data_IF_201543422530
#
_entry.id   IF_201543422530
#
_cell.length_a   1.000
_cell.length_b   1.000
_cell.length_c   1.000
_cell.angle_alpha   90.00
_cell.angle_beta   90.00
_cell.angle_gamma   90.00
#
_symmetry.space_group_name_H-M   'P 1'
#
loop_
_entity.id
_entity.type
_entity.pdbx_description
1 polymer ?
#
# COMPACT_ATOMS: atom_id res chain seq x y z
N UNK A 1 6.91 -19.34 -29.68
CA UNK A 1 7.34 -19.42 -28.08
C UNK A 1 5.80 -19.32 -27.47
N UNK A 2 5.64 -20.23 -26.50
CA UNK A 2 4.55 -20.13 -25.68
C UNK A 2 4.49 -18.92 -24.88
N UNK A 3 3.18 -17.94 -25.06
CA UNK A 3 3.03 -16.99 -23.79
C UNK A 3 3.00 -17.48 -22.52
N UNK A 4 3.64 -16.74 -22.30
CA UNK A 4 3.67 -17.49 -20.66
C UNK A 4 2.27 -16.79 -19.90
N UNK A 5 1.60 -17.29 -19.33
CA UNK A 5 0.67 -16.65 -18.64
C UNK A 5 0.52 -15.25 -17.55
N UNK A 6 -0.19 -14.52 -17.62
CA UNK A 6 0.21 -13.29 -16.35
C UNK A 6 -1.52 -13.68 -15.33
N UNK A 7 -0.83 -15.07 -14.69
CA UNK A 7 -1.60 -15.55 -14.09
C UNK A 7 -2.06 -14.86 -12.72
N UNK A 8 -0.97 -14.14 -12.08
CA UNK A 8 -0.88 -13.75 -10.81
C UNK A 8 -1.60 -11.74 -10.65
N UNK A 9 -0.92 -11.88 -12.34
CA UNK A 9 -1.42 -10.36 -12.24
C UNK A 9 -3.26 -10.04 -12.76
N UNK A 10 -3.59 -11.28 -13.30
CA UNK A 10 -5.13 -11.31 -13.98
C UNK A 10 -5.52 -11.90 -12.08
N UNK A 11 -5.21 -12.23 -11.44
CA UNK A 11 -6.03 -12.34 -10.00
C UNK A 11 -6.50 -11.76 -9.30
N UNK A 12 -4.76 -10.84 -8.86
CA UNK A 12 -4.86 -9.46 -8.63
C UNK A 12 -5.54 -8.27 -9.04
N UNK A 13 -6.02 -8.27 -10.32
CA UNK A 13 -7.11 -7.24 -10.83
C UNK A 13 -8.57 -7.98 -10.30
N UNK A 14 -8.84 -8.94 -10.89
CA UNK A 14 -9.96 -9.55 -9.89
C UNK A 14 -10.26 -9.29 -8.96
N UNK A 15 -9.12 -9.36 -8.20
CA UNK A 15 -9.68 -8.96 -6.60
C UNK A 15 -9.91 -8.09 -6.56
N UNK A 16 -8.57 -6.76 -6.52
CA UNK A 16 -9.55 -5.63 -6.95
C UNK A 16 -10.65 -4.93 -7.38
N UNK A 17 -10.91 -6.05 -8.68
CA UNK A 17 -12.22 -5.20 -9.46
C UNK A 17 -13.61 -5.70 -8.26
N UNK A 18 -13.06 -6.86 -7.49
CA UNK A 18 -14.51 -7.07 -6.71
C UNK A 18 -14.62 -6.48 -5.84
N UNK A 19 -13.21 -6.29 -4.71
CA UNK A 19 -13.45 -5.32 -3.67
C UNK A 19 -13.91 -3.88 -4.47
N UNK A 20 -13.80 -2.84 -5.53
CA UNK A 20 -13.72 -1.93 -5.55
C UNK A 20 -15.70 -2.08 -5.80
N UNK A 21 -16.19 -3.14 -6.89
CA UNK A 21 -17.69 -3.12 -6.81
C UNK A 21 -17.70 -3.01 -5.27
N UNK A 22 -17.50 -4.16 -4.37
CA UNK A 22 -18.25 -4.23 -2.98
C UNK A 22 -18.44 -3.23 -2.63
N UNK A 23 -17.57 -2.22 -2.60
CA UNK A 23 -17.22 -1.16 -1.76
C UNK A 23 -18.26 0.40 -2.81
N UNK A 24 -18.85 0.64 -3.77
CA UNK A 24 -19.74 1.30 -4.60
C UNK A 24 -20.96 0.41 -4.32
N UNK A 25 -21.23 -0.93 -3.88
CA UNK A 25 -22.92 -1.31 -3.69
C UNK A 25 -23.25 -1.57 -2.14
N UNK A 26 -22.03 -1.09 -1.32
CA UNK A 26 -22.38 -1.51 0.06
C UNK A 26 -23.12 -0.62 0.71
N UNK A 27 -24.15 -0.45 1.18
CA UNK A 27 -25.12 0.31 1.50
C UNK A 27 -24.49 1.20 3.08
N UNK A 28 -24.00 2.25 3.02
CA UNK A 28 -23.73 3.23 4.24
C UNK A 28 -23.66 5.16 3.26
N UNK A 29 -23.78 5.69 4.25
CA UNK A 29 -23.23 6.60 3.64
C UNK A 29 -22.02 7.70 3.17
N UNK A 30 -20.44 6.59 3.02
CA UNK A 30 -19.62 7.41 2.65
C UNK A 30 -18.69 5.84 1.86
N UNK A 31 -18.01 6.11 0.74
CA UNK A 31 -17.35 5.38 -0.04
C UNK A 31 -15.85 5.40 1.09
N UNK A 32 -15.52 6.40 1.64
CA UNK A 32 -14.25 6.14 2.90
C UNK A 32 -14.86 5.25 3.85
N UNK A 33 -15.85 5.15 4.63
CA UNK A 33 -16.16 4.46 5.57
C UNK A 33 -16.37 3.18 5.08
N UNK A 34 -17.00 2.36 3.82
CA UNK A 34 -16.79 1.39 3.46
C UNK A 34 -15.61 0.85 2.96
N UNK A 35 -14.64 1.92 2.56
CA UNK A 35 -12.94 1.26 2.25
C UNK A 35 -12.68 0.70 3.52
N UNK A 36 -13.02 1.42 4.34
CA UNK A 36 -11.95 1.59 6.01
C UNK A 36 -12.69 -0.15 6.42
N UNK A 37 -13.81 -0.51 6.25
CA UNK A 37 -14.43 -1.69 6.93
C UNK A 37 -14.08 -2.48 5.79
N UNK A 38 -13.48 -2.11 4.61
CA UNK A 38 -13.13 -3.55 4.05
C UNK A 38 -11.50 -3.76 4.17
N UNK A 39 -10.65 -2.82 4.54
CA UNK A 39 -9.23 -2.73 4.98
C UNK A 39 -8.38 -2.02 4.57
N UNK A 40 -9.20 -0.70 3.58
CA UNK A 40 -7.98 0.42 3.80
C UNK A 40 -7.31 0.50 4.38
N UNK A 41 -6.12 1.10 4.18
CA UNK A 41 -5.01 1.77 5.23
C UNK A 41 -5.59 3.33 5.98
N UNK A 42 -5.90 2.73 6.80
CA UNK A 42 -6.36 3.98 7.85
C UNK A 42 -5.61 3.80 9.30
N UNK A 43 -4.92 5.00 9.71
CA UNK A 43 -3.71 5.30 10.30
C UNK A 43 -4.15 5.22 11.96
N UNK A 44 -5.27 5.33 12.44
CA UNK A 44 -5.87 4.91 13.81
C UNK A 44 -6.14 3.43 14.30
N UNK A 45 -7.01 3.03 12.94
CA UNK A 45 -6.85 1.54 13.44
C UNK A 45 -5.46 0.60 12.87
N UNK A 46 -4.33 1.25 11.68
CA UNK A 46 -3.48 0.53 12.28
C UNK A 46 -3.09 0.67 13.14
N UNK A 47 -2.67 1.92 14.11
CA UNK A 47 -2.01 1.83 15.52
C UNK A 47 -3.07 0.88 16.63
N UNK A 48 -4.41 0.84 16.44
CA UNK A 48 -4.81 0.04 17.25
C UNK A 48 -4.58 -1.35 17.36
N UNK A 49 -4.01 -1.69 15.96
CA UNK A 49 -3.42 -3.09 16.34
C UNK A 49 -3.80 -3.86 14.79
N UNK A 50 -5.35 -3.01 13.78
CA UNK A 50 -5.27 -4.08 13.06
C UNK A 50 -4.22 -4.10 11.92
N UNK A 51 -2.71 -4.22 11.86
CA UNK A 51 -1.66 -4.42 11.02
C UNK A 51 -1.94 -5.18 9.80
N UNK A 52 -2.45 -5.50 9.55
CA UNK A 52 -3.53 -6.47 8.31
C UNK A 52 -3.58 -5.30 7.69
N UNK A 53 -4.03 -3.97 7.50
CA UNK A 53 -4.27 -2.98 6.66
C UNK A 53 -3.24 -2.54 6.02
N UNK A 54 -1.66 -2.97 6.49
CA UNK A 54 -0.33 -2.44 5.88
C UNK A 54 -0.74 -2.93 4.32
N UNK A 55 -0.93 -4.60 4.40
CA UNK A 55 -1.01 -4.94 2.85
C UNK A 55 -2.42 -4.69 2.33
N UNK A 56 -3.80 -5.19 2.97
CA UNK A 56 -5.16 -5.12 2.43
C UNK A 56 -5.73 -3.95 1.63
N UNK A 57 -4.58 -2.63 2.01
CA UNK A 57 -4.82 -1.27 1.44
C UNK A 57 -4.43 -1.34 -0.19
N UNK A 58 -3.78 -2.35 0.10
CA UNK A 58 -3.26 -2.35 -1.99
C UNK A 58 -4.52 -3.26 -2.98
N UNK A 59 -5.08 -3.60 -2.34
CA UNK A 59 -6.34 -4.50 -3.04
C UNK A 59 -7.68 -3.12 -2.63
N UNK A 60 -7.69 -2.37 -2.11
CA UNK A 60 -8.74 -1.58 -1.93
C UNK A 60 -8.28 -0.08 -2.64
N UNK A 61 -9.59 0.27 -3.79
CA UNK A 61 -10.17 1.15 -4.52
C UNK A 61 -11.37 1.99 -3.95
N UNK A 62 -11.30 3.66 -4.26
CA UNK A 62 -12.22 4.19 -4.28
C UNK A 62 -13.07 5.24 -4.98
N UNK A 63 -12.20 5.47 -6.01
CA UNK A 63 -12.44 6.07 -7.26
C UNK A 63 -12.29 4.75 -8.63
N UNK A 64 -12.90 5.55 -9.27
CA UNK A 64 -12.81 4.52 -10.90
C UNK A 64 -11.56 4.77 -11.21
N UNK A 65 -11.26 6.03 -11.76
CA UNK A 65 -10.15 6.80 -12.03
C UNK A 65 -9.08 5.89 -11.25
N UNK A 66 -8.92 6.03 -10.16
CA UNK A 66 -7.81 5.51 -9.35
C UNK A 66 -7.44 4.05 -9.61
N UNK A 67 -8.30 3.09 -9.09
CA UNK A 67 -9.02 1.92 -10.03
C UNK A 67 -7.82 1.74 -11.30
N UNK A 68 -8.65 2.38 -12.36
CA UNK A 68 -8.68 2.02 -13.61
C UNK A 68 -6.59 2.07 -13.98
N UNK A 69 -6.21 3.32 -13.53
CA UNK A 69 -5.05 3.57 -13.29
C UNK A 69 -3.86 2.62 -12.69
N UNK A 70 -4.26 2.22 -12.03
CA UNK A 70 -3.71 1.01 -11.07
C UNK A 70 -3.70 -0.28 -12.10
N UNK A 71 -4.77 -0.63 -12.30
CA UNK A 71 -4.68 -1.97 -12.97
C UNK A 71 -4.31 -1.95 -14.42
N UNK A 72 -4.53 -0.93 -15.48
CA UNK A 72 -3.29 -0.68 -16.09
C UNK A 72 -2.33 -0.96 -15.97
N UNK A 73 -1.17 0.19 -14.78
CA UNK A 73 -0.04 -0.26 -14.74
C UNK A 73 0.79 -1.22 -14.68
N UNK A 74 -0.59 -2.19 -13.59
CA UNK A 74 0.07 -3.54 -12.90
C UNK A 74 -0.33 -4.52 -14.35
N UNK A 75 -0.88 -4.07 -15.08
CA UNK A 75 -1.20 -5.36 -16.65
C UNK A 75 0.45 -4.92 -16.81
N UNK A 76 0.02 -3.57 -17.38
CA UNK A 76 1.58 -3.18 -18.52
C UNK A 76 3.21 -4.51 -17.78
N UNK A 77 2.97 -3.94 -16.14
CA UNK A 77 4.31 -4.44 -15.50
C UNK A 77 4.23 -5.58 -15.58
N UNK A 78 3.07 -6.06 -15.05
CA UNK A 78 2.60 -7.82 -15.03
C UNK A 78 3.32 -8.51 -16.42
N UNK A 79 2.81 -7.85 -17.10
CA UNK A 79 2.91 -8.44 -18.58
C UNK A 79 4.69 -9.12 -19.01
N UNK A 80 4.94 -7.81 -18.21
CA UNK A 80 7.18 -8.05 -18.41
C UNK A 80 7.57 -8.71 -17.23
N UNK A 81 7.26 -8.61 -16.06
CA UNK A 81 7.81 -9.52 -14.66
C UNK A 81 7.28 -10.61 -14.43
N UNK A 82 5.89 -10.60 -14.48
CA UNK A 82 5.87 -12.43 -13.99
C UNK A 82 5.95 -13.41 -15.14
N UNK A 83 6.47 -13.37 -16.63
CA UNK A 83 6.49 -14.39 -17.66
C UNK A 83 7.92 -14.00 -17.44
N UNK A 84 8.53 -13.37 -17.22
CA UNK A 84 10.26 -13.16 -16.76
C UNK A 84 10.98 -13.50 -15.31
N UNK A 85 10.10 -13.43 -14.65
CA UNK A 85 10.52 -13.71 -13.21
C UNK A 85 9.91 -14.64 -12.91
N UNK A 86 9.08 -15.55 -13.34
CA UNK A 86 8.03 -16.27 -12.45
C UNK A 86 7.06 -15.21 -11.72
N UNK A 87 5.94 -16.39 -11.19
CA UNK A 87 5.13 -15.68 -10.04
C UNK A 87 5.40 -15.53 -8.75
N UNK A 88 6.45 -16.46 -7.68
CA UNK A 88 6.78 -16.08 -6.77
C UNK A 88 7.58 -15.28 -6.72
N UNK A 89 8.29 -14.50 -7.64
CA UNK A 89 9.48 -13.57 -7.67
C UNK A 89 9.11 -12.47 -8.38
N UNK A 90 8.06 -12.58 -8.54
CA UNK A 90 6.80 -11.35 -9.12
C UNK A 90 6.28 -10.72 -7.95
N UNK A 91 5.55 -11.60 -7.11
CA UNK A 91 4.99 -11.33 -5.91
C UNK A 91 5.80 -10.80 -4.54
N UNK A 92 7.25 -11.24 -4.66
CA UNK A 92 8.09 -11.12 -3.73
C UNK A 92 8.86 -9.53 -3.73
N UNK A 93 8.37 -9.12 -5.02
CA UNK A 93 8.72 -7.93 -5.18
C UNK A 93 7.54 -7.07 -4.55
N UNK A 94 6.51 -7.56 -5.32
CA UNK A 94 5.43 -6.26 -5.31
C UNK A 94 4.16 -6.56 -3.98
N UNK A 95 4.24 -7.63 -3.10
CA UNK A 95 3.75 -8.02 -2.21
C UNK A 95 4.52 -6.91 -0.99
N UNK A 96 6.03 -6.88 -1.00
CA UNK A 96 7.19 -6.24 0.75
C UNK A 96 6.55 -4.47 -0.03
N UNK A 97 6.55 -4.52 -1.18
CA UNK A 97 6.31 -2.99 -1.46
C UNK A 97 5.20 -2.35 -0.73
N UNK A 98 3.93 -3.01 -1.46
CA UNK A 98 2.78 -2.59 -0.54
C UNK A 98 2.62 -2.23 0.93
N UNK A 99 3.70 -3.70 1.13
CA UNK A 99 3.28 -3.56 3.15
C UNK A 99 4.75 -1.94 3.62
N UNK A 100 5.65 -2.31 3.17
CA UNK A 100 6.81 -1.49 3.14
C UNK A 100 6.19 0.23 2.84
N UNK A 101 5.80 -0.02 1.64
CA UNK A 101 5.01 1.77 1.38
C UNK A 101 3.73 1.97 2.35
N UNK A 102 2.88 1.20 2.56
CA UNK A 102 2.23 1.29 3.83
C UNK A 102 2.34 1.87 5.06
N UNK A 103 3.96 1.29 5.61
CA UNK A 103 4.69 1.60 7.09
C UNK A 103 5.53 3.06 6.50
N UNK A 104 5.65 3.19 5.31
CA UNK A 104 5.95 4.67 4.94
C UNK A 104 4.92 5.81 5.52
N UNK A 105 3.98 5.45 5.12
CA UNK A 105 2.48 6.47 5.12
C UNK A 105 2.39 6.33 7.23
N UNK A 106 2.39 5.36 7.76
CA UNK A 106 2.76 5.61 9.15
C UNK A 106 3.92 5.82 9.76
N UNK A 107 4.94 6.57 9.24
CA UNK A 107 5.61 7.33 9.85
C UNK A 107 5.20 9.45 9.65
N UNK A 108 4.45 9.34 9.11
CA UNK A 108 3.57 10.50 9.44
C UNK A 108 3.04 11.12 10.35
N UNK A 109 3.28 12.55 10.77
CA UNK A 109 2.52 12.38 12.36
C UNK A 109 1.08 12.91 12.05
N UNK A 110 0.75 13.06 10.63
CA UNK A 110 -0.92 12.91 10.76
C UNK A 110 -1.87 11.80 10.51
N UNK A 111 -2.82 12.13 10.85
CA UNK A 111 -3.56 11.02 10.49
C UNK A 111 -3.95 10.85 8.80
N UNK A 112 -3.98 9.83 8.29
CA UNK A 112 -4.03 9.03 6.91
C UNK A 112 -4.77 8.00 6.76
N UNK A 113 -5.73 8.02 5.65
CA UNK A 113 -6.01 7.21 5.11
C UNK A 113 -5.62 7.25 3.53
N UNK A 114 -5.35 5.86 3.19
CA UNK A 114 -4.97 5.38 1.37
C UNK A 114 -4.95 4.04 1.50
N UNK A 115 -5.52 4.37 0.12
CA UNK A 115 -6.16 2.86 -0.60
C UNK A 115 -5.26 3.04 -1.96
N UNK A 116 -5.00 1.84 -2.81
CA UNK A 116 -4.67 1.72 -4.07
C UNK A 116 -3.01 0.89 -3.76
N UNK A 117 -3.93 -0.12 -5.11
CA UNK A 117 -2.00 -0.85 -5.27
C UNK A 117 -0.72 -0.38 -5.21
N UNK A 118 -0.31 1.04 -5.42
CA UNK A 118 0.40 1.83 -6.51
C UNK A 118 1.85 1.60 -5.91
N UNK A 119 1.83 1.66 -4.15
CA UNK A 119 2.93 1.07 -3.31
C UNK A 119 3.69 -0.17 -4.33
N UNK A 120 3.04 -1.18 -4.67
CA UNK A 120 3.50 -2.42 -5.11
C UNK A 120 3.81 -1.84 -6.77
N UNK A 121 3.13 -1.17 -7.29
CA UNK A 121 3.06 -1.08 -8.84
C UNK A 121 5.01 0.01 -8.81
N UNK A 122 5.03 0.81 -7.66
CA UNK A 122 6.39 1.57 -8.00
C UNK A 122 7.06 0.74 -6.98
N UNK A 123 6.95 -0.77 -6.53
CA UNK A 123 7.88 -1.46 -6.09
C UNK A 123 8.11 -2.34 -7.95
N UNK A 124 7.36 -2.64 -8.68
CA UNK A 124 7.47 -3.27 -10.00
C UNK A 124 8.29 -2.36 -10.79
N UNK A 125 7.76 -0.74 -10.97
CA UNK A 125 8.71 0.13 -11.69
C UNK A 125 10.01 0.56 -11.18
N UNK A 126 10.66 0.46 -10.17
CA UNK A 126 11.76 0.35 -9.52
C UNK A 126 12.22 -0.97 -10.07
N UNK A 127 11.99 -2.06 -10.09
CA UNK A 127 12.53 -3.25 -10.51
C UNK A 127 12.75 -3.69 -12.01
N UNK A 128 11.81 -2.13 -12.73
CA UNK A 128 11.94 -2.48 -14.05
C UNK A 128 13.10 -1.46 -14.66
N UNK A 129 13.54 -0.38 -13.25
CA UNK A 129 14.51 0.88 -13.64
C UNK A 129 15.71 -0.21 -13.74
N UNK A 130 15.81 -1.08 -12.73
CA UNK A 130 17.11 -2.10 -12.10
C UNK A 130 17.19 -2.81 -13.37
N UNK A 131 16.05 -3.49 -13.81
CA UNK A 131 16.50 -4.72 -15.44
C UNK A 131 16.87 -3.45 -16.40
N UNK A 132 16.55 -2.63 -16.53
CA UNK A 132 16.98 -1.50 -17.51
C UNK A 132 18.39 -1.10 -18.01
N UNK A 133 18.38 -0.97 -16.29
CA UNK A 133 19.62 -0.44 -16.70
C UNK A 133 21.11 -1.20 -16.31
N UNK A 134 20.81 -2.40 -15.27
CA UNK A 134 21.57 -3.91 -15.78
C UNK A 134 21.93 -4.58 -16.82
N UNK A 135 20.64 -4.68 -17.70
CA UNK A 135 20.77 -5.06 -18.87
C UNK A 135 21.56 -4.15 -20.38
N UNK A 136 22.06 -2.55 -19.60
CA UNK A 136 22.48 -2.19 -20.79
C UNK A 136 21.72 -1.22 -21.47
N UNK A 137 20.07 -1.85 -21.45
CA UNK A 137 19.29 -1.07 -21.97
C UNK A 137 19.32 0.11 -22.41
N UNK A 138 20.00 0.90 -21.43
CA UNK A 138 19.57 2.32 -21.03
C UNK A 138 20.30 2.98 -21.76
N UNK A 139 21.64 2.21 -22.84
CA UNK A 139 22.30 2.87 -23.88
C UNK A 139 21.54 2.89 -25.20
N UNK A 140 20.64 2.02 -25.60
CA UNK A 140 19.55 2.49 -26.51
C UNK A 140 18.37 3.40 -26.28
N UNK A 141 18.94 4.43 -27.32
CA UNK A 141 17.94 5.52 -27.36
C UNK A 141 16.64 5.42 -27.10
N UNK A 142 15.89 4.77 -28.19
CA UNK A 142 14.23 4.66 -27.62
C UNK A 142 13.77 4.04 -26.33
N UNK A 143 14.66 2.81 -25.22
CA UNK A 143 14.73 2.44 -24.27
C UNK A 143 14.51 3.74 -23.15
N UNK A 144 15.80 4.39 -23.40
CA UNK A 144 16.04 5.40 -22.59
C UNK A 144 15.01 6.48 -22.92
N UNK A 145 14.47 6.76 -24.01
CA UNK A 145 13.66 7.99 -23.93
C UNK A 145 12.28 7.32 -23.74
N UNK A 146 11.85 5.94 -23.23
CA UNK A 146 10.66 5.17 -23.14
C UNK A 146 10.65 5.21 -21.51
N UNK A 147 12.02 5.45 -20.74
CA UNK A 147 12.40 4.82 -19.73
C UNK A 147 11.88 6.90 -18.92
N UNK A 148 12.85 7.61 -19.39
CA UNK A 148 12.51 8.83 -19.04
C UNK A 148 11.50 8.79 -18.70
N UNK A 149 10.51 9.45 -20.14
CA UNK A 149 9.13 9.43 -19.82
C UNK A 149 8.41 8.91 -18.73
N UNK A 150 8.22 7.52 -18.87
CA UNK A 150 7.68 6.75 -17.51
C UNK A 150 7.99 7.52 -16.36
N UNK A 151 9.57 7.81 -16.14
CA UNK A 151 9.70 8.44 -14.88
C UNK A 151 8.88 9.68 -14.52
N UNK A 152 9.05 10.11 -15.23
CA UNK A 152 8.61 11.92 -15.78
C UNK A 152 7.23 11.71 -15.19
N UNK A 153 5.80 11.19 -16.09
CA UNK A 153 4.94 11.24 -16.16
C UNK A 153 4.46 10.50 -14.33
N UNK A 154 5.07 9.58 -14.38
CA UNK A 154 5.02 8.68 -12.68
C UNK A 154 5.75 9.93 -11.58
N UNK A 155 6.47 10.61 -11.97
CA UNK A 155 6.71 11.87 -10.96
C UNK A 155 5.75 12.81 -11.14
N UNK A 156 4.61 13.03 -12.52
CA UNK A 156 4.03 14.37 -12.42
C UNK A 156 2.28 14.14 -11.40
N UNK A 157 2.21 12.59 -11.27
CA UNK A 157 1.20 12.08 -11.22
C UNK A 157 1.45 12.04 -9.54
N UNK A 158 2.76 12.27 -8.76
CA UNK A 158 2.63 12.38 -7.08
C UNK A 158 2.25 13.93 -6.98
N UNK A 159 1.56 14.62 -7.78
CA UNK A 159 1.46 16.22 -7.63
C UNK A 159 -0.06 16.01 -7.62
N UNK A 160 -0.98 14.93 -7.95
CA UNK A 160 -2.04 14.78 -7.97
C UNK A 160 -2.91 14.64 -6.53
N UNK A 161 -3.90 15.18 -6.22
CA UNK A 161 -4.65 15.32 -4.90
C UNK A 161 -4.86 14.09 -4.39
N UNK A 162 -4.41 13.91 -3.48
CA UNK A 162 -5.28 12.17 -2.38
C UNK A 162 -4.33 10.98 -3.38
N UNK A 163 -3.23 11.16 -3.33
CA UNK A 163 -1.96 10.67 -3.63
C UNK A 163 -0.63 10.05 -2.88
N UNK A 164 -0.21 9.53 -2.32
CA UNK A 164 0.27 9.10 -0.90
C UNK A 164 2.01 9.14 -1.84
N UNK A 165 2.74 10.27 -1.98
CA UNK A 165 3.58 9.89 -2.14
C UNK A 165 4.86 9.20 -1.43
N UNK A 166 4.12 8.96 -0.07
CA UNK A 166 4.98 8.14 0.97
C UNK A 166 4.58 6.66 0.66
N UNK A 167 3.86 6.39 0.74
CA UNK A 167 3.61 4.96 -0.16
C UNK A 167 4.20 4.51 -1.49
N UNK A 168 4.26 5.58 -2.32
CA UNK A 168 4.81 5.51 -3.67
C UNK A 168 6.69 5.20 -3.82
N UNK A 169 7.12 6.48 -3.01
CA UNK A 169 8.84 6.14 -2.27
C UNK A 169 9.11 5.20 -1.17
N UNK A 170 8.31 4.47 -0.53
CA UNK A 170 8.28 3.39 0.17
C UNK A 170 8.48 2.07 -0.90
N UNK A 171 7.46 1.95 -2.05
CA UNK A 171 7.28 0.87 -2.76
C UNK A 171 8.19 0.75 -3.63
N UNK A 172 8.77 1.82 -3.98
CA UNK A 172 10.00 2.29 -4.86
C UNK A 172 11.17 1.74 -4.53
N UNK A 173 11.93 1.96 -3.11
CA UNK A 173 12.66 1.90 -2.62
C UNK A 173 12.87 0.17 -2.62
N UNK A 174 11.84 -0.08 -1.46
CA UNK A 174 11.21 -1.59 -1.32
C UNK A 174 11.66 -2.48 -2.71
N UNK A 175 11.13 -2.03 -4.20
CA UNK A 175 11.30 -2.93 -5.21
C UNK A 175 12.63 -2.72 -5.63
N UNK A 176 12.87 -1.73 -5.69
CA UNK A 176 15.19 -1.64 -5.81
C UNK A 176 15.30 -2.66 -5.05
N UNK A 177 15.53 -3.02 -3.14
CA UNK A 177 15.66 -3.91 -2.68
C UNK A 177 15.63 -5.37 -2.81
N UNK A 178 14.40 -5.76 -2.95
CA UNK A 178 13.55 -6.84 -3.49
C UNK A 178 14.22 -7.43 -4.75
N UNK A 179 14.38 -6.65 -5.49
CA UNK A 179 14.96 -7.19 -7.27
C UNK A 179 16.60 -7.52 -6.57
N UNK A 180 17.58 -6.57 -6.22
CA UNK A 180 18.68 -6.62 -5.68
C UNK A 180 18.75 -8.40 -4.77
N UNK A 181 17.35 -8.64 -3.87
CA UNK A 181 17.39 -9.74 -3.36
C UNK A 181 17.26 -11.28 -4.18
N UNK A 182 16.01 -10.99 -4.88
CA UNK A 182 15.83 -11.92 -6.11
C UNK A 182 16.36 -12.22 -7.18
N UNK A 183 17.60 -11.35 -7.07
CA UNK A 183 18.84 -11.45 -8.88
C UNK A 183 18.94 -13.03 -8.58
N UNK A 184 19.03 -13.33 -9.84
CA UNK A 184 19.91 -14.35 -10.34
C UNK A 184 21.33 -14.67 -10.97
N UNK A 185 21.72 -13.09 -11.36
CA UNK A 185 22.59 -12.65 -11.59
C UNK A 185 24.40 -12.83 -10.84
N UNK A 186 25.09 -14.07 -11.17
CA UNK A 186 25.70 -14.48 -10.72
C UNK A 186 26.88 -13.41 -10.50
N UNK A 187 26.55 -11.73 -11.27
CA UNK A 187 27.74 -11.01 -10.63
C UNK A 187 26.77 -10.31 -9.49
N UNK A 188 26.26 -10.51 -8.99
CA UNK A 188 25.34 -9.78 -7.97
C UNK A 188 24.72 -10.54 -7.11
N UNK A 189 24.95 -11.97 -7.04
CA UNK A 189 24.45 -12.40 -6.25
C UNK A 189 25.19 -12.60 -4.55
N UNK A 190 26.26 -12.29 -4.61
CA UNK A 190 26.80 -11.55 -3.37
C UNK A 190 26.31 -10.64 -2.64
N UNK A 191 25.69 -9.44 -3.36
CA UNK A 191 24.92 -8.61 -2.59
C UNK A 191 23.75 -8.74 -2.16
N UNK A 192 23.06 -9.97 -1.95
CA UNK A 192 21.60 -10.13 -2.08
C UNK A 192 21.92 -9.86 -0.05
N UNK A 193 22.33 -10.45 0.32
CA UNK A 193 22.45 -10.65 1.89
C UNK A 193 22.97 -8.85 2.50
N UNK A 194 23.39 -7.98 1.87
CA UNK A 194 23.34 -6.72 1.99
C UNK A 194 22.34 -5.95 1.71
N UNK A 195 21.38 -6.26 0.59
CA UNK A 195 19.93 -5.67 0.16
C UNK A 195 18.81 -6.59 1.44
N UNK A 196 19.08 -7.74 1.82
CA UNK A 196 18.24 -7.81 3.13
C UNK A 196 18.28 -6.92 4.21
N UNK A 197 19.86 -6.98 4.31
CA UNK A 197 20.14 -6.00 5.59
C UNK A 197 19.57 -4.42 5.61
N UNK A 198 19.66 -4.01 4.23
CA UNK A 198 19.01 -3.10 4.62
C UNK A 198 17.49 -2.44 4.35
N UNK A 199 16.98 -3.84 3.91
CA UNK A 199 15.18 -3.84 3.88
C UNK A 199 15.11 -3.97 5.44
N UNK A 200 15.54 -4.61 6.24
CA UNK A 200 15.81 -5.26 7.42
C UNK A 200 16.01 -4.10 8.05
N UNK A 201 16.97 -3.10 8.35
CA UNK A 201 17.49 -1.93 8.79
C UNK A 201 16.31 -0.83 8.84
N UNK A 202 15.70 -0.53 7.18
CA UNK A 202 14.83 -0.29 6.77
C UNK A 202 13.39 -0.04 7.65
N UNK A 203 13.09 -1.57 7.62
CA UNK A 203 12.07 -1.24 8.38
C UNK A 203 12.04 -1.55 10.13
N UNK A 204 12.94 -1.67 10.36
CA UNK A 204 13.52 -0.65 11.80
C UNK A 204 13.69 0.71 12.16
N UNK A 205 13.67 1.30 11.29
CA UNK A 205 13.75 2.55 11.67
C UNK A 205 12.08 3.05 11.15
N UNK A 206 11.17 2.43 10.30
CA UNK A 206 10.20 2.80 9.47
C UNK A 206 9.20 2.69 11.00
N UNK A 207 9.43 1.69 11.87
CA UNK A 207 8.65 1.12 12.90
C UNK A 207 9.05 2.12 13.68
N UNK A 208 10.36 2.06 14.28
CA UNK A 208 11.08 3.04 15.50
C UNK A 208 10.35 5.00 15.07
N UNK A 209 10.26 5.30 14.32
CA UNK A 209 9.56 6.31 13.30
C UNK A 209 7.80 6.27 14.13
N UNK A 210 7.03 5.42 13.54
CA UNK A 210 6.06 5.03 13.54
C UNK A 210 5.34 5.09 15.04
N UNK A 211 6.52 4.47 15.80
CA UNK A 211 6.19 4.14 17.45
C UNK A 211 6.06 5.79 17.93
N UNK A 212 7.02 6.22 17.71
CA UNK A 212 7.18 8.16 18.07
C UNK A 212 5.98 8.83 17.41
N UNK A 213 5.85 8.30 16.38
CA UNK A 213 4.55 9.10 15.72
C UNK A 213 3.20 8.34 15.85
N UNK A 214 2.66 7.48 17.09
CA UNK A 214 1.78 6.40 17.48
C UNK A 214 0.27 7.32 18.17
N UNK A 215 0.66 8.97 18.52
CA UNK A 215 -0.49 9.53 19.13
C UNK A 215 -0.46 10.17 17.99
N UNK A 216 -2.10 10.15 17.51
CA UNK A 216 -3.01 11.36 16.72
C UNK A 216 -3.53 12.61 17.85
N UNK A 217 -3.85 13.70 16.78
CA UNK A 217 -4.17 14.84 17.35
C UNK A 217 -5.99 14.69 17.26
N UNK A 218 -6.23 15.17 18.34
CA UNK A 218 -7.74 14.69 18.42
C UNK A 218 -9.06 15.12 17.49
N UNK A 219 -8.14 16.21 17.14
CA UNK A 219 -8.67 17.21 16.03
C UNK A 219 -8.72 16.87 14.79
N UNK A 220 -8.34 15.62 14.27
CA UNK A 220 -8.56 15.09 13.11
C UNK A 220 -10.04 15.11 12.51
N UNK A 221 -9.49 15.77 10.57
CA UNK A 221 -10.98 15.45 10.28
C UNK A 221 -11.60 14.70 9.94
N UNK A 222 -11.46 13.60 10.42
CA UNK A 222 -11.71 11.97 10.52
C UNK A 222 -12.85 11.37 11.40
N UNK A 223 -12.33 12.02 12.50
CA UNK A 223 -12.96 11.86 13.70
C UNK A 223 -14.87 11.16 13.09
N UNK A 224 -15.32 12.06 12.68
CA UNK A 224 -16.82 11.36 12.40
C UNK A 224 -16.48 10.43 11.27
N UNK A 225 -15.67 10.27 10.21
CA UNK A 225 -15.56 8.69 9.80
C UNK A 225 -15.16 7.94 11.03
N UNK A 226 -14.36 7.86 11.89
CA UNK A 226 -14.41 6.93 13.10
C UNK A 226 -15.98 6.41 13.64
N UNK A 227 -16.50 7.18 13.91
CA UNK A 227 -17.89 7.24 14.85
C UNK A 227 -18.53 5.95 13.99
N UNK A 228 -18.83 6.84 12.35
CA UNK A 228 -19.55 5.80 11.80
C UNK A 228 -18.92 4.59 11.48
N UNK A 229 -17.84 4.56 11.65
CA UNK A 229 -16.90 2.83 11.26
C UNK A 229 -17.33 2.34 12.74
N UNK A 230 -17.49 2.72 13.66
CA UNK A 230 -17.27 1.93 15.48
C UNK A 230 -18.81 1.76 15.35
N UNK A 231 -20.36 2.70 15.03
CA UNK A 231 -21.05 2.87 15.19
C UNK A 231 -21.78 1.26 13.91
N UNK A 232 -21.06 1.46 12.69
CA UNK A 232 -21.62 0.24 11.92
C UNK A 232 -21.53 -1.57 12.49
N UNK A 233 -20.15 -1.39 13.00
CA UNK A 233 -19.51 -2.38 13.60
C UNK A 233 -20.27 -3.26 15.13
N UNK A 234 -20.39 -1.76 15.59
CA UNK A 234 -21.55 -1.73 16.90
C UNK A 234 -22.71 -2.49 16.69
N UNK A 235 -23.42 -2.31 15.48
CA UNK A 235 -24.90 -2.33 15.14
C UNK A 235 -25.22 -3.89 14.00
N UNK A 236 -23.87 -4.15 14.14
CA UNK A 236 -23.89 -5.73 13.25
C UNK A 236 -23.27 -6.82 14.33
N UNK A 237 -22.93 -7.78 13.49
CA UNK A 237 -22.22 -8.97 14.09
C UNK A 237 -20.94 -8.84 14.74
N UNK A 238 -20.35 -7.52 14.30
CA UNK A 238 -18.89 -7.42 15.12
C UNK A 238 -18.91 -6.86 16.23
N UNK A 239 -20.08 -6.05 16.78
CA UNK A 239 -20.11 -5.21 17.87
C UNK A 239 -19.02 -5.56 19.22
N UNK A 240 -18.69 -6.67 19.47
CA UNK A 240 -17.73 -7.35 20.32
C UNK A 240 -16.22 -6.81 20.04
N UNK A 241 -16.17 -6.47 18.36
CA UNK A 241 -15.14 -6.20 17.97
C UNK A 241 -14.77 -4.32 17.68
N UNK A 242 -15.80 -3.50 17.75
CA UNK A 242 -16.07 -2.58 17.97
C UNK A 242 -15.15 -1.54 19.48
N UNK A 243 -16.08 -2.57 20.55
CA UNK A 243 -15.90 -2.37 22.22
C UNK A 243 -14.03 -2.65 22.47
N UNK A 244 -13.53 -3.80 21.31
CA UNK A 244 -11.98 -3.80 21.16
C UNK A 244 -11.21 -2.57 20.53
N UNK A 245 -11.69 -1.93 19.34
CA UNK A 245 -11.60 -0.92 18.99
C UNK A 245 -11.41 0.41 19.57
N UNK A 246 -11.84 0.47 19.77
CA UNK A 246 -12.87 1.75 20.91
C UNK A 246 -11.69 1.96 22.13
N UNK A 247 -11.17 0.96 23.06
CA UNK A 247 -10.26 0.70 23.95
C UNK A 247 -9.16 1.27 23.08
N UNK A 248 -8.98 0.46 21.86
CA UNK A 248 -7.47 1.15 21.64
C UNK A 248 -7.49 2.39 20.80
N UNK A 249 -8.73 2.69 20.46
CA UNK A 249 -8.40 4.22 20.02
C UNK A 249 -8.51 5.39 21.29
N UNK A 250 -9.10 5.57 22.23
CA UNK A 250 -8.75 6.14 23.14
C UNK A 250 -7.61 6.39 23.56
N UNK A 251 -6.81 5.14 23.79
CA UNK A 251 -4.91 5.55 23.86
C UNK A 251 -4.42 6.25 22.61
N UNK A 252 -4.49 5.87 21.43
CA UNK A 252 -3.94 6.16 20.18
C UNK A 252 -4.45 7.56 19.67
N UNK A 253 -5.71 8.47 20.34
CA UNK A 253 -5.93 9.89 20.40
C UNK A 253 -5.22 10.25 21.63
N UNK A 254 -4.64 9.79 22.99
CA UNK A 254 -4.43 10.43 23.69
C UNK A 254 -5.44 10.49 24.79
N UNK A 255 -6.45 10.13 25.03
CA UNK A 255 -8.04 10.47 25.74
C UNK A 255 -7.87 9.37 26.75
N UNK A 256 -7.55 10.10 27.84
CA UNK A 256 -7.63 9.46 29.44
C UNK A 256 -8.75 9.31 29.60
N UNK A 257 -9.94 9.90 29.97
CA UNK A 257 -11.20 9.59 30.09
C UNK A 257 -12.46 9.13 29.06
N UNK A 258 -11.56 8.20 28.55
CA UNK A 258 -12.72 7.44 27.73
C UNK A 258 -13.67 8.17 26.96
N UNK A 259 -13.02 9.39 26.14
CA UNK A 259 -13.83 10.00 25.33
C UNK A 259 -14.33 9.39 24.03
N UNK A 260 -13.89 8.43 23.54
CA UNK A 260 -14.61 7.58 22.45
C UNK A 260 -15.60 6.64 22.93
N UNK A 261 -14.85 5.97 24.24
CA UNK A 261 -16.49 5.45 24.61
C UNK A 261 -17.63 5.93 25.31
N UNK A 262 -17.15 6.97 25.63
CA UNK A 262 -18.81 8.05 25.74
C UNK A 262 -19.62 8.38 24.43
N UNK A 263 -19.41 8.37 23.49
CA UNK A 263 -19.63 8.79 22.20
C UNK A 263 -20.64 7.72 21.95
N UNK A 264 -20.12 6.25 22.20
CA UNK A 264 -21.50 4.87 21.99
C UNK A 264 -22.13 4.85 23.06
N UNK A 265 -22.66 5.73 23.65
CA UNK A 265 -23.55 5.34 24.93
C UNK A 265 -24.88 6.42 24.40
N UNK A 266 -24.78 7.27 24.00
CA UNK A 266 -26.23 8.09 23.25
C UNK A 266 -26.82 7.07 21.96
#
# INVERSE_FOLDING_TARGET
MKQRKTIATNIIIAICFGVWVFIQLFPSDSTITNAILIGAFYKPFVLAGEFWRLLTAGFVHVHLWHFAMNMMALLSLGKIFEPLLGIKRYLMILIPSIVVGSLFVLTSPENSFVVGLSGGIYGLLAAYVTLILRTGGWKMPPVRAALINMLFINLLLNFLPNISVHAHLGGFVTGLMMYGIITTDKAEVHKRVNYGVALVGLIGVLCFISWQNRTIPTRSRYLGTDLNVLQILNDGPLHKYSYFLVERLDVVYGLDDGFVRGLGKE
#
